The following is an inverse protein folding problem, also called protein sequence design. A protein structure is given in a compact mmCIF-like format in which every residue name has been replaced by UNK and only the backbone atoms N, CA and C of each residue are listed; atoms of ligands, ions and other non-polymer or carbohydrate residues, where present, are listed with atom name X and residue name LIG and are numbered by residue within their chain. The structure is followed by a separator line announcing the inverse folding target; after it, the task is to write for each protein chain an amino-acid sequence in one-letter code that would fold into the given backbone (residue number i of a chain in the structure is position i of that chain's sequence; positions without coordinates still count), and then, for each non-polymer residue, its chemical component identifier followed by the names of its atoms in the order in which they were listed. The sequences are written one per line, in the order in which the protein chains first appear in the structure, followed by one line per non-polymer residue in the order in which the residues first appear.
data_IF_352873615524
#
_entry.id   IF_352873615524
#
_cell.length_a   1.000
_cell.length_b   1.000
_cell.length_c   1.000
_cell.angle_alpha   90.00
_cell.angle_beta   90.00
_cell.angle_gamma   90.00
#
_symmetry.space_group_name_H-M   'P 1'
#
loop_
_entity.id
_entity.type
_entity.pdbx_description
1 polymer ?
#
# COMPACT_ATOMS: atom_id res chain seq x y z
N UNK A 1 -19.57 31.89 -5.50
CA UNK A 1 -18.39 30.98 -5.62
C UNK A 1 -17.63 29.56 -5.18
N UNK A 2 -17.89 29.88 -3.66
CA UNK A 2 -17.63 28.72 -2.47
C UNK A 2 -18.39 27.40 -3.02
N UNK A 3 -19.52 27.82 -3.05
CA UNK A 3 -20.77 26.92 -3.24
C UNK A 3 -20.48 26.09 -4.37
N UNK A 4 -20.31 26.44 -5.24
CA UNK A 4 -19.68 25.84 -6.56
C UNK A 4 -18.70 24.97 -6.26
N UNK A 5 -17.21 25.34 -6.08
CA UNK A 5 -16.08 24.41 -5.39
C UNK A 5 -16.50 23.58 -4.57
N UNK A 6 -17.03 23.96 -3.47
CA UNK A 6 -17.80 22.38 -2.75
C UNK A 6 -18.56 21.55 -3.68
N UNK A 7 -19.51 21.95 -4.43
CA UNK A 7 -20.04 20.81 -5.15
C UNK A 7 -18.68 20.02 -6.41
N UNK A 8 -18.16 20.86 -6.82
CA UNK A 8 -16.64 20.00 -7.47
C UNK A 8 -16.05 19.64 -7.24
N UNK A 9 -15.48 19.56 -5.68
CA UNK A 9 -15.06 18.99 -4.68
C UNK A 9 -15.28 17.24 -4.37
N UNK A 10 -17.02 17.59 -3.89
CA UNK A 10 -17.41 16.92 -3.91
C UNK A 10 -17.89 15.73 -4.64
N UNK A 11 -17.95 16.25 -5.99
CA UNK A 11 -17.51 15.02 -7.57
C UNK A 11 -16.71 14.53 -8.23
N UNK A 12 -15.53 15.39 -7.28
CA UNK A 12 -14.45 14.75 -7.41
C UNK A 12 -14.24 13.42 -6.35
N UNK A 13 -14.19 13.45 -5.47
CA UNK A 13 -14.24 12.44 -4.38
C UNK A 13 -15.29 11.37 -4.71
N UNK A 14 -16.35 11.83 -5.50
CA UNK A 14 -17.35 10.25 -5.68
C UNK A 14 -17.06 9.59 -6.74
N UNK A 15 -16.22 10.33 -7.51
CA UNK A 15 -15.61 9.85 -9.33
C UNK A 15 -14.75 8.51 -8.67
N UNK A 16 -15.19 7.39 -9.53
CA UNK A 16 -14.48 6.02 -9.15
C UNK A 16 -13.17 6.16 -9.79
N UNK A 17 -12.69 7.09 -10.84
CA UNK A 17 -11.48 7.15 -11.12
C UNK A 17 -10.56 8.05 -10.17
N UNK A 18 -11.45 8.82 -9.06
CA UNK A 18 -10.04 9.41 -8.01
C UNK A 18 -9.56 8.65 -7.38
N UNK A 19 -8.21 8.78 -6.75
CA UNK A 19 -7.78 8.43 -6.13
C UNK A 19 -8.23 8.05 -4.38
N UNK A 20 -8.99 9.47 -4.41
CA UNK A 20 -9.69 9.80 -3.07
C UNK A 20 -11.33 8.50 -3.26
N UNK A 21 -11.68 8.37 -3.87
CA UNK A 21 -12.90 7.42 -3.99
C UNK A 21 -12.91 6.01 -3.22
N UNK A 22 -13.54 5.70 -2.28
CA UNK A 22 -13.84 4.37 -1.66
C UNK A 22 -14.96 4.15 -1.79
N UNK A 23 -14.48 2.61 -2.64
CA UNK A 23 -15.56 2.43 -2.71
C UNK A 23 -16.53 1.45 -1.92
N UNK A 24 -18.30 0.77 -1.93
CA UNK A 24 -18.90 0.54 -1.09
C UNK A 24 -18.33 -1.00 -0.07
N UNK A 25 -17.74 -1.20 -1.14
CA UNK A 25 -16.84 -2.78 -0.61
C UNK A 25 -15.42 -2.71 0.03
N UNK A 26 -15.06 -1.84 0.40
CA UNK A 26 -13.95 -0.87 0.51
C UNK A 26 -13.68 -0.61 2.36
N UNK A 27 -13.38 -1.94 3.06
CA UNK A 27 -13.68 -1.57 4.11
C UNK A 27 -11.89 -2.44 5.05
N UNK A 28 -11.94 -1.95 6.00
CA UNK A 28 -10.46 -1.91 6.99
C UNK A 28 -9.92 -3.67 6.84
N UNK A 29 -11.10 -4.47 7.56
CA UNK A 29 -10.72 -5.81 7.29
C UNK A 29 -10.42 -6.53 5.50
N UNK A 30 -10.98 -5.60 5.03
CA UNK A 30 -10.43 -6.28 3.25
C UNK A 30 -9.53 -6.64 3.00
N UNK A 31 -8.87 -8.18 3.08
CA UNK A 31 -7.74 -8.72 2.83
C UNK A 31 -7.32 -8.42 1.12
N UNK A 32 -6.85 -7.60 0.65
CA UNK A 32 -6.74 -7.28 -0.65
C UNK A 32 -5.40 -7.85 -1.45
N UNK A 33 -4.58 -8.79 -0.42
CA UNK A 33 -3.44 -9.46 -0.63
C UNK A 33 -3.62 -11.20 -0.55
N UNK A 34 -3.88 -12.15 -1.24
CA UNK A 34 -3.77 -13.30 -0.63
C UNK A 34 -2.21 -13.86 0.02
N UNK A 35 -1.69 -13.26 -0.22
CA UNK A 35 -0.03 -13.54 0.58
C UNK A 35 0.06 -12.79 1.55
N UNK A 36 0.28 -13.44 2.85
CA UNK A 36 1.44 -12.52 4.07
C UNK A 36 2.67 -12.74 3.74
N UNK A 37 3.11 -11.26 4.05
CA UNK A 37 4.62 -10.74 4.27
C UNK A 37 5.01 -11.30 5.57
N UNK A 38 5.97 -12.72 5.14
CA UNK A 38 6.67 -13.51 6.08
C UNK A 38 8.02 -13.20 6.44
N UNK A 39 8.48 -11.85 5.59
CA UNK A 39 10.12 -11.67 5.75
C UNK A 39 10.71 -12.23 4.35
N UNK A 40 10.81 -13.57 3.78
CA UNK A 40 11.35 -14.32 3.45
C UNK A 40 10.98 -14.22 1.50
N UNK A 41 9.60 -13.59 1.48
CA UNK A 41 8.80 -13.63 0.58
C UNK A 41 8.46 -12.92 -0.04
N UNK A 42 9.31 -11.09 0.21
CA UNK A 42 8.89 -9.81 0.25
C UNK A 42 8.34 -9.84 -1.66
N UNK A 43 9.60 -10.42 -2.52
CA UNK A 43 9.56 -10.21 -4.17
C UNK A 43 7.99 -10.48 -4.71
N UNK A 44 7.30 -11.83 -4.05
CA UNK A 44 6.08 -11.88 -4.57
C UNK A 44 5.04 -11.59 -3.69
N UNK A 45 5.26 -10.93 -2.42
CA UNK A 45 4.11 -10.08 -1.34
C UNK A 45 3.85 -8.84 -2.17
N UNK A 46 4.86 -8.13 -2.57
CA UNK A 46 4.80 -6.95 -3.27
C UNK A 46 4.55 -6.56 -4.55
N UNK A 47 4.89 -7.45 -5.42
CA UNK A 47 4.25 -7.81 -7.03
C UNK A 47 2.79 -7.65 -6.94
N UNK A 48 1.95 -9.13 -6.05
CA UNK A 48 0.88 -8.85 -6.15
C UNK A 48 -0.06 -7.53 -5.16
N UNK A 49 0.70 -7.49 -3.63
CA UNK A 49 0.33 -5.50 -3.60
C UNK A 49 -0.07 -5.15 -4.36
N UNK A 50 0.91 -4.40 -5.37
CA UNK A 50 1.06 -3.64 -6.06
C UNK A 50 -0.17 -3.79 -7.79
N UNK A 51 -0.73 -4.83 -7.74
CA UNK A 51 -1.50 -4.79 -8.64
C UNK A 51 -2.86 -4.93 -7.81
N UNK A 52 -2.81 -5.58 -6.80
CA UNK A 52 -4.12 -4.84 -5.75
C UNK A 52 -4.51 -3.71 -5.93
N UNK A 53 -3.34 -2.60 -5.30
CA UNK A 53 -3.78 -1.63 -4.96
C UNK A 53 -3.48 -0.66 -6.37
N UNK A 54 -3.04 -0.86 -7.90
CA UNK A 54 -3.41 -0.27 -8.85
C UNK A 54 -4.62 -0.28 -8.93
N UNK A 55 -5.72 -2.10 -9.02
CA UNK A 55 -7.25 -2.06 -9.33
C UNK A 55 -7.93 -1.27 -8.57
N UNK A 56 -7.38 -0.65 -7.70
CA UNK A 56 -8.02 0.13 -6.55
C UNK A 56 -7.80 1.65 -6.60
N UNK A 57 -6.66 1.81 -7.67
CA UNK A 57 -6.44 3.34 -7.81
C UNK A 57 -5.81 3.76 -6.50
N UNK A 58 -4.97 3.02 -6.00
CA UNK A 58 -4.78 3.53 -4.39
C UNK A 58 -3.09 3.39 -4.63
N UNK A 59 -2.55 2.58 -5.52
CA UNK A 59 -0.64 2.30 -5.69
C UNK A 59 -0.13 4.38 -5.18
N UNK A 60 -1.23 5.10 -5.71
CA UNK A 60 -0.01 6.64 -5.38
C UNK A 60 0.33 7.20 -3.98
N UNK A 61 -0.59 5.86 -2.72
CA UNK A 61 -0.07 6.32 -1.49
C UNK A 61 0.79 5.19 -1.12
N UNK A 62 1.38 4.52 -1.71
CA UNK A 62 2.84 3.63 -1.12
C UNK A 62 3.44 4.21 -2.37
N UNK A 63 3.49 4.42 -3.16
CA UNK A 63 4.98 4.98 -4.10
C UNK A 63 5.26 6.26 -3.85
N UNK A 64 4.59 6.68 -3.40
CA UNK A 64 4.58 8.32 -3.21
C UNK A 64 4.24 9.28 -4.06
N UNK A 65 3.95 8.82 -5.28
CA UNK A 65 3.27 9.84 -6.68
C UNK A 65 2.19 10.44 -6.27
N UNK A 66 1.34 10.10 -4.88
CA UNK A 66 0.17 10.82 -4.60
C UNK A 66 0.63 11.88 -2.98
N UNK A 67 1.36 12.68 -3.41
CA UNK A 67 1.57 13.32 -2.29
C UNK A 67 0.75 14.06 -1.42
N UNK A 68 0.29 14.02 0.03
CA UNK A 68 -0.75 14.68 0.81
C UNK A 68 -0.51 15.96 0.71
N UNK A 69 -1.97 16.76 0.30
CA UNK A 69 -2.36 18.03 -0.04
C UNK A 69 -2.12 19.13 1.39
N UNK A 70 -1.74 19.84 0.73
CA UNK A 70 -1.63 21.32 2.06
C UNK A 70 -2.74 22.11 2.58
N UNK A 71 -3.99 21.82 2.18
CA UNK A 71 -5.37 22.11 2.46
C UNK A 71 -6.59 21.32 2.48
N UNK A 72 -7.66 21.61 3.11
CA UNK A 72 -8.86 20.74 3.49
C UNK A 72 -9.53 21.35 1.94
N UNK A 73 -10.58 20.87 1.44
CA UNK A 73 -11.02 19.09 1.70
C UNK A 73 -10.09 18.17 1.11
N UNK A 74 -9.07 18.70 0.50
CA UNK A 74 -8.51 17.50 0.30
C UNK A 74 -7.45 16.85 1.19
N UNK A 75 -7.13 17.30 2.22
CA UNK A 75 -6.28 16.65 3.55
C UNK A 75 -6.70 15.34 3.95
N UNK A 76 -8.03 15.92 4.35
CA UNK A 76 -9.25 14.82 4.87
C UNK A 76 -9.64 13.64 4.20
N UNK A 77 -9.76 13.98 2.91
CA UNK A 77 -9.70 12.81 1.96
C UNK A 77 -8.48 11.91 1.54
N UNK A 78 -7.85 12.46 1.10
CA UNK A 78 -6.13 11.61 1.42
C UNK A 78 -6.03 10.96 2.63
N UNK A 79 -6.36 11.61 3.73
CA UNK A 79 -5.96 10.74 5.29
C UNK A 79 -6.87 9.19 5.77
N UNK A 80 -8.62 9.72 5.11
CA UNK A 80 -9.42 8.81 4.97
C UNK A 80 -8.79 7.35 3.98
N UNK A 81 -7.97 7.66 3.42
CA UNK A 81 -7.66 6.91 1.87
C UNK A 81 -6.35 6.70 2.42
N UNK A 82 -5.41 7.04 3.12
CA UNK A 82 -4.24 6.55 3.68
C UNK A 82 -4.21 5.23 5.01
N UNK A 83 -4.99 5.52 5.87
CA UNK A 83 -5.62 4.92 6.80
C UNK A 83 -6.50 3.92 6.44
N UNK A 84 -7.20 3.77 5.30
CA UNK A 84 -7.94 2.48 4.73
C UNK A 84 -6.48 1.82 3.97
N UNK A 85 -5.45 2.21 3.05
CA UNK A 85 -4.16 1.46 2.78
C UNK A 85 -3.59 0.68 3.65
N UNK A 86 -2.86 1.51 5.09
CA UNK A 86 -2.16 1.37 6.04
C UNK A 86 -3.53 -0.02 6.55
N UNK A 87 -4.55 -0.10 6.97
CA UNK A 87 -5.56 -1.08 7.30
C UNK A 87 -5.20 -2.22 6.38
N UNK A 88 -5.40 -2.26 4.93
CA UNK A 88 -4.67 -3.26 4.41
C UNK A 88 -3.92 -3.68 4.56
N UNK A 89 -2.53 -2.82 4.75
CA UNK A 89 -0.71 -3.24 4.90
C UNK A 89 -1.14 -4.48 6.07
N UNK A 90 -1.64 -3.54 6.92
CA UNK A 90 -1.22 -4.22 8.72
C UNK A 90 -2.24 -5.94 8.29
N UNK A 91 -3.28 -5.94 7.20
CA UNK A 91 -3.90 -7.18 7.21
C UNK A 91 -2.85 -8.17 6.70
N UNK A 92 -1.98 -7.53 5.85
CA UNK A 92 -1.41 -8.42 4.77
C UNK A 92 0.35 -8.89 5.21
N UNK A 93 0.75 -8.36 6.45
CA UNK A 93 2.32 -8.67 6.82
C UNK A 93 1.62 -9.57 8.37
N UNK A 94 2.64 -10.43 8.20
CA UNK A 94 2.59 -11.10 9.50
C UNK A 94 2.43 -10.41 10.91
N UNK A 95 1.96 -10.98 12.29
CA UNK A 95 1.45 -9.64 13.35
C UNK A 95 3.06 -9.83 14.02
N UNK A 96 3.84 -10.79 13.65
CA UNK A 96 5.17 -10.93 13.92
C UNK A 96 6.05 -9.90 13.78
N UNK A 97 5.90 -9.13 12.56
CA UNK A 97 6.41 -8.07 12.04
C UNK A 97 5.77 -6.73 12.17
N UNK A 98 4.41 -6.73 12.52
CA UNK A 98 3.75 -5.21 12.86
C UNK A 98 5.13 -4.60 14.06
N UNK A 99 5.41 -5.09 14.90
CA UNK A 99 6.37 -4.18 15.23
C UNK A 99 7.95 -3.10 14.50
N UNK A 100 7.79 -3.83 13.10
CA UNK A 100 8.74 -2.99 12.49
C UNK A 100 8.58 -2.00 11.78
N UNK A 101 6.63 -1.81 11.57
CA UNK A 101 5.86 -0.65 11.11
C UNK A 101 5.21 0.31 11.89
N UNK A 102 5.75 0.01 13.35
CA UNK A 102 4.26 0.29 14.24
C UNK A 102 4.87 1.96 14.77
N UNK A 103 5.32 2.41 13.93
CA UNK A 103 5.74 4.14 14.30
C UNK A 103 5.29 4.83 13.04
N UNK A 104 4.98 4.14 11.54
CA UNK A 104 4.94 4.71 10.35
C UNK A 104 3.71 5.35 10.24
N UNK A 105 3.23 6.74 10.09
CA UNK A 105 2.27 7.73 9.92
C UNK A 105 1.42 7.34 9.22
N UNK A 106 2.04 7.02 8.05
CA UNK A 106 1.39 6.54 6.56
C UNK A 106 1.66 5.34 5.87
N UNK A 107 0.49 4.96 4.77
CA UNK A 107 0.82 3.82 4.17
C UNK A 107 2.45 3.60 3.04
N UNK A 108 2.95 5.11 2.86
CA UNK A 108 4.68 5.38 2.08
C UNK A 108 5.64 4.81 3.42
N UNK A 109 5.16 5.51 4.37
CA UNK A 109 5.99 4.78 5.96
C UNK A 109 6.59 3.70 5.87
N UNK A 110 5.51 2.61 5.73
CA UNK A 110 4.98 1.13 5.81
C UNK A 110 5.80 0.97 4.74
N UNK A 111 5.44 1.38 3.64
CA UNK A 111 5.91 0.39 2.40
C UNK A 111 6.91 0.36 2.59
N UNK A 112 8.24 1.70 2.68
CA UNK A 112 9.45 1.96 2.47
C UNK A 112 10.29 1.14 3.71
N UNK A 113 9.74 0.83 4.77
CA UNK A 113 10.31 0.51 5.63
C UNK A 113 10.56 -1.00 5.74
N UNK A 114 8.98 -1.87 4.96
CA UNK A 114 9.06 -2.93 4.37
C UNK A 114 10.41 -3.80 3.40
N UNK A 115 10.51 -2.82 2.27
CA UNK A 115 10.92 -2.67 1.46
C UNK A 115 12.64 -2.51 1.45
N UNK A 116 12.57 -1.36 2.33
CA UNK A 116 14.38 -1.54 2.83
C UNK A 116 14.83 -2.88 3.95
N UNK A 117 13.83 -3.59 4.11
CA UNK A 117 14.14 -4.68 5.01
C UNK A 117 14.24 -5.87 4.67
N UNK A 118 13.17 -6.26 3.80
CA UNK A 118 12.98 -7.77 3.36
C UNK A 118 13.27 -7.69 1.61
N UNK A 119 13.55 -6.25 1.30
CA UNK A 119 14.13 -7.02 -0.55
C UNK A 119 15.72 -7.28 -0.74
N UNK A 120 16.22 -7.25 -0.27
CA UNK A 120 17.54 -7.57 -0.32
C UNK A 120 18.00 -8.60 0.56
N UNK A 121 17.13 -9.03 1.12
CA UNK A 121 17.38 -10.56 1.82
C UNK A 121 16.68 -11.62 1.13
N UNK A 122 14.97 -11.01 -0.28
CA UNK A 122 15.25 -12.07 -0.58
C UNK A 122 16.12 -11.85 -2.31
N UNK A 123 16.32 -10.63 -2.38
CA UNK A 123 17.87 -11.04 -3.86
C UNK A 123 18.89 -11.71 -3.37
N UNK A 124 19.31 -11.98 -2.10
CA UNK A 124 20.68 -12.62 -2.29
C UNK A 124 20.20 -14.17 -2.34
N UNK A 125 19.29 -14.47 -1.26
CA UNK A 125 18.49 -15.58 -1.29
C UNK A 125 18.08 -16.00 -2.36
N UNK A 126 17.32 -15.76 -3.25
CA UNK A 126 17.13 -16.29 -4.34
C UNK A 126 18.41 -16.28 -5.70
N UNK A 127 19.27 -15.76 -5.51
CA UNK A 127 20.48 -15.95 -5.78
C UNK A 127 21.43 -16.98 -5.49
N UNK A 128 21.31 -17.24 -4.05
CA UNK A 128 22.02 -18.67 -3.60
C UNK A 128 21.01 -19.83 -3.71
N UNK A 129 19.65 -19.41 -3.75
CA UNK A 129 19.16 -20.87 -4.43
C UNK A 129 19.53 -21.58 -5.95
N UNK A 130 19.30 -20.31 -6.88
CA UNK A 130 19.94 -20.51 -8.06
C UNK A 130 21.33 -20.94 -8.35
N UNK A 131 22.09 -20.76 -7.47
CA UNK A 131 23.00 -21.45 -7.68
C UNK A 131 23.30 -22.63 -6.96
N UNK A 132 22.81 -23.07 -5.76
CA UNK A 132 22.50 -24.49 -5.58
C UNK A 132 21.99 -25.71 -6.44
N UNK A 133 21.25 -25.11 -7.11
CA UNK A 133 20.19 -25.59 -8.70
C UNK A 133 20.96 -26.06 -9.48
N UNK A 134 21.75 -25.01 -10.08
CA UNK A 134 22.64 -24.82 -10.71
C UNK A 134 24.20 -25.88 -10.59
N UNK A 135 24.61 -26.37 -9.16
CA UNK A 135 25.60 -27.09 -9.22
C UNK A 135 24.99 -28.26 -8.87
N UNK A 136 23.78 -28.71 -8.99
CA UNK A 136 23.37 -30.13 -8.91
C UNK A 136 22.59 -30.54 -10.27
N UNK A 137 22.48 -30.07 -11.30
CA UNK A 137 22.59 -30.23 -12.79
C UNK A 137 23.75 -30.44 -13.39
#
# INVERSE_FOLDING_TARGET
MAENLEKQIILSYNDPQSPYFLSSSDHPGYIINPVILNGDNYGNWSRLLVNALKSKNKLGFVNGKLEKPSTAPDVHAWEKCDSMVMAWLYNVIDKALHGSVAYANTAREVWIDLEERYSQRNSIRIHQLNQEMSLVG
#
